data_IF_849799882919
#
_entry.id   IF_849799882919
#
_cell.length_a   1.000
_cell.length_b   1.000
_cell.length_c   1.000
_cell.angle_alpha   90.00
_cell.angle_beta   90.00
_cell.angle_gamma   90.00
#
_symmetry.space_group_name_H-M   'P 1'
#
loop_
_entity.id
_entity.type
_entity.pdbx_description
1 polymer ?
#
# COMPACT_ATOMS: atom_id res chain seq x y z
N UNK A 1 41.95 -27.10 5.07
CA UNK A 1 41.16 -28.48 4.05
C UNK A 1 40.99 -26.70 3.29
N UNK A 2 40.94 -27.07 2.24
CA UNK A 2 40.56 -26.30 1.11
C UNK A 2 39.14 -26.83 0.01
N UNK A 3 38.50 -25.96 0.76
CA UNK A 3 37.05 -26.58 -0.56
C UNK A 3 37.67 -25.55 -1.31
N UNK A 4 37.56 -25.82 -2.85
CA UNK A 4 37.19 -26.06 -3.86
C UNK A 4 36.23 -25.92 -4.60
N UNK A 5 35.27 -25.17 -4.69
CA UNK A 5 33.87 -24.94 -5.07
C UNK A 5 34.44 -24.82 -6.72
N UNK A 6 34.32 -25.96 -7.43
CA UNK A 6 34.06 -25.86 -8.59
C UNK A 6 32.81 -25.35 -9.11
N UNK A 7 32.75 -24.29 -9.81
CA UNK A 7 32.04 -23.68 -10.20
C UNK A 7 31.27 -24.69 -11.97
N UNK A 8 30.44 -25.58 -11.62
CA UNK A 8 29.94 -26.35 -13.16
C UNK A 8 29.61 -24.95 -14.29
N UNK A 9 30.30 -25.12 -15.50
CA UNK A 9 30.10 -24.34 -16.24
C UNK A 9 28.37 -24.01 -16.43
N UNK A 10 27.73 -23.23 -16.26
CA UNK A 10 26.16 -23.30 -16.52
C UNK A 10 26.15 -23.30 -17.83
N UNK A 11 24.24 -24.01 -18.60
CA UNK A 11 24.66 -24.07 -20.09
C UNK A 11 24.57 -22.83 -20.67
N UNK A 12 24.88 -22.65 -21.99
CA UNK A 12 24.75 -21.41 -22.35
C UNK A 12 23.18 -20.25 -22.65
N UNK A 13 22.34 -21.68 -22.36
CA UNK A 13 21.06 -21.08 -22.26
C UNK A 13 21.06 -20.96 -20.67
N UNK A 14 21.33 -20.92 -19.56
CA UNK A 14 20.94 -20.63 -18.29
C UNK A 14 22.00 -19.45 -18.31
N UNK A 15 23.58 -19.18 -18.66
CA UNK A 15 24.41 -17.80 -18.84
C UNK A 15 23.21 -16.49 -19.94
N UNK A 16 22.52 -16.64 -20.49
CA UNK A 16 21.77 -16.08 -21.11
C UNK A 16 20.75 -15.31 -20.81
N UNK A 17 20.01 -16.37 -19.73
CA UNK A 17 18.69 -16.06 -19.06
C UNK A 17 18.81 -14.80 -17.56
N UNK A 18 20.35 -15.41 -17.28
CA UNK A 18 20.88 -14.33 -16.14
C UNK A 18 21.51 -13.26 -16.54
N UNK A 19 21.83 -13.11 -17.74
CA UNK A 19 22.60 -11.69 -18.65
C UNK A 19 21.33 -10.86 -18.53
N UNK A 20 20.17 -11.26 -19.34
CA UNK A 20 18.84 -10.86 -19.31
C UNK A 20 18.26 -10.20 -18.29
N UNK A 21 18.31 -11.10 -17.27
CA UNK A 21 17.73 -10.50 -16.11
C UNK A 21 18.68 -9.76 -15.07
N UNK A 22 19.23 -9.83 -15.22
CA UNK A 22 20.64 -8.92 -14.80
C UNK A 22 20.17 -7.19 -15.72
N UNK A 23 20.28 -7.17 -16.90
CA UNK A 23 19.91 -6.28 -17.13
C UNK A 23 18.87 -5.60 -16.91
N UNK A 24 17.50 -6.12 -17.30
CA UNK A 24 16.40 -5.91 -16.65
C UNK A 24 16.54 -5.10 -14.98
N UNK A 25 17.00 -5.78 -14.11
CA UNK A 25 17.24 -5.05 -12.72
C UNK A 25 17.88 -4.18 -12.53
N UNK A 26 18.92 -3.53 -14.10
CA UNK A 26 19.80 -2.56 -13.51
C UNK A 26 18.96 -1.32 -14.41
N UNK A 27 18.31 -1.92 -15.62
CA UNK A 27 17.20 -0.71 -16.00
C UNK A 27 16.41 -0.37 -14.71
N UNK A 28 15.96 -1.02 -14.48
CA UNK A 28 14.84 -0.69 -13.10
C UNK A 28 15.38 -0.01 -12.05
N UNK A 29 16.44 -0.29 -11.67
CA UNK A 29 17.29 0.79 -10.26
C UNK A 29 17.72 1.95 -11.07
N UNK A 30 17.96 2.13 -12.28
CA UNK A 30 18.48 3.20 -12.68
C UNK A 30 17.02 4.30 -13.13
N UNK A 31 15.81 3.69 -13.68
CA UNK A 31 14.51 3.83 -13.64
C UNK A 31 14.06 4.56 -12.26
N UNK A 32 14.08 3.93 -11.03
CA UNK A 32 13.66 4.14 -9.43
C UNK A 32 14.20 5.21 -9.62
N UNK A 33 15.95 5.49 -9.69
CA UNK A 33 16.41 6.38 -9.35
C UNK A 33 16.25 7.44 -9.38
N UNK A 34 16.05 8.03 -11.23
CA UNK A 34 15.79 8.65 -11.64
C UNK A 34 14.15 9.25 -11.43
N UNK A 35 13.08 8.49 -10.86
CA UNK A 35 12.25 8.96 -10.66
C UNK A 35 12.34 9.85 -9.67
N UNK A 36 12.66 9.23 -8.33
CA UNK A 36 13.31 10.00 -6.94
C UNK A 36 14.06 11.11 -7.27
N UNK A 37 14.68 10.90 -8.04
CA UNK A 37 15.66 12.80 -8.20
C UNK A 37 15.15 13.82 -8.94
N UNK A 38 13.57 13.12 -9.63
CA UNK A 38 12.83 14.13 -10.41
C UNK A 38 11.69 14.88 -9.02
N UNK A 39 11.56 13.81 -8.48
CA UNK A 39 10.32 14.11 -7.25
C UNK A 39 10.83 14.94 -6.26
N UNK A 40 12.35 15.17 -6.19
CA UNK A 40 12.84 15.80 -5.04
C UNK A 40 13.25 17.28 -6.00
N UNK A 41 13.21 16.83 -7.11
CA UNK A 41 13.39 18.63 -7.70
C UNK A 41 12.07 19.46 -7.68
N UNK A 42 11.08 18.64 -7.92
CA UNK A 42 9.64 18.89 -7.98
C UNK A 42 9.03 19.80 -6.74
N UNK A 43 9.59 19.10 -5.37
CA UNK A 43 9.15 19.58 -4.18
C UNK A 43 10.50 20.89 -3.79
N UNK A 44 11.62 21.16 -4.39
CA UNK A 44 12.35 22.05 -4.13
C UNK A 44 11.83 22.91 -4.97
N UNK A 45 11.38 23.07 -6.33
CA UNK A 45 10.58 24.37 -6.85
C UNK A 45 9.50 24.43 -6.25
N UNK A 46 8.28 23.63 -5.30
CA UNK A 46 6.95 23.89 -4.92
C UNK A 46 7.20 25.49 -4.26
N UNK A 47 7.00 26.38 -4.62
CA UNK A 47 6.44 27.10 -3.75
C UNK A 47 5.34 27.20 -2.33
N UNK A 48 4.61 25.83 -2.42
CA UNK A 48 3.70 25.21 -1.57
C UNK A 48 4.56 24.48 -0.13
N UNK A 49 3.90 24.75 0.91
CA UNK A 49 4.72 23.53 2.09
C UNK A 49 4.28 22.09 2.14
N UNK A 50 5.13 21.92 1.54
CA UNK A 50 5.07 19.92 1.26
C UNK A 50 4.99 18.98 2.12
N UNK A 51 5.38 19.30 3.58
CA UNK A 51 5.31 18.76 5.01
C UNK A 51 4.58 19.39 5.73
N UNK A 52 2.95 19.96 5.73
CA UNK A 52 1.82 20.59 6.26
C UNK A 52 2.12 19.83 7.94
N UNK A 53 2.11 21.17 8.84
CA UNK A 53 2.23 20.78 10.18
C UNK A 53 1.18 20.02 10.94
N UNK A 54 0.26 20.53 10.63
CA UNK A 54 -1.20 19.91 10.68
C UNK A 54 -2.51 19.94 9.47
N UNK A 55 -3.18 19.23 9.09
CA UNK A 55 -4.11 18.88 8.94
C UNK A 55 -5.19 18.59 9.60
N UNK A 56 -6.59 18.92 9.79
CA UNK A 56 -7.97 18.67 10.20
C UNK A 56 -8.49 17.85 9.58
N UNK A 57 -8.46 16.31 9.93
CA UNK A 57 -9.72 15.25 8.85
C UNK A 57 -11.02 15.26 10.09
N UNK A 58 -11.96 15.71 9.26
CA UNK A 58 -13.01 15.48 10.25
C UNK A 58 -13.77 14.39 10.14
N UNK A 59 -13.35 13.22 9.49
CA UNK A 59 -14.30 12.05 9.59
C UNK A 59 -13.10 11.28 8.92
N UNK A 60 -12.91 9.77 9.36
CA UNK A 60 -11.85 9.02 8.66
C UNK A 60 -12.88 8.07 7.25
N UNK A 61 -12.29 7.57 6.74
CA UNK A 61 -12.58 6.96 5.26
C UNK A 61 -13.40 6.08 5.81
N UNK A 62 -13.32 5.31 6.68
CA UNK A 62 -14.04 4.23 6.81
C UNK A 62 -15.48 4.65 7.34
N UNK A 63 -15.88 5.57 8.02
CA UNK A 63 -16.79 6.21 8.62
C UNK A 63 -17.53 7.33 7.62
N UNK A 64 -16.78 8.12 6.63
CA UNK A 64 -17.15 8.40 5.10
C UNK A 64 -18.32 7.40 4.88
N UNK A 65 -17.59 6.27 4.68
CA UNK A 65 -18.37 5.39 3.68
C UNK A 65 -19.46 4.71 4.62
N UNK A 66 -19.26 4.98 6.27
CA UNK A 66 -20.32 4.44 6.57
C UNK A 66 -21.27 5.37 6.33
N UNK A 67 -21.31 6.64 6.86
CA UNK A 67 -22.53 7.50 6.94
C UNK A 67 -22.92 7.87 5.27
N UNK A 68 -22.28 7.61 4.62
CA UNK A 68 -22.90 7.87 2.84
C UNK A 68 -22.89 6.33 2.20
N UNK A 69 -23.22 5.37 3.20
CA UNK A 69 -23.92 3.96 2.67
C UNK A 69 -24.90 4.01 1.76
N UNK A 70 -26.07 4.72 2.13
CA UNK A 70 -27.29 4.77 1.98
C UNK A 70 -27.92 5.49 0.56
N UNK A 71 -26.71 6.21 0.13
CA UNK A 71 -26.77 7.07 -1.44
C UNK A 71 -26.95 6.45 -2.66
N UNK A 72 -28.04 6.89 -3.23
CA UNK A 72 -28.21 5.65 -4.62
C UNK A 72 -27.25 6.93 -5.95
N UNK A 73 -27.12 5.84 -6.91
CA UNK A 73 -26.64 6.20 -7.45
C UNK A 73 -27.01 7.47 -8.47
N UNK A 74 -26.18 8.37 -8.62
CA UNK A 74 -26.43 10.14 -8.95
C UNK A 74 -26.82 10.63 -7.54
N UNK A 75 -26.71 10.61 -6.21
CA UNK A 75 -27.49 11.48 -5.42
C UNK A 75 -25.94 12.51 -4.74
N UNK A 76 -26.05 13.64 -4.73
CA UNK A 76 -25.19 14.43 -4.17
C UNK A 76 -25.53 15.06 -3.29
N UNK A 77 -24.78 15.36 -2.16
CA UNK A 77 -24.74 16.16 -0.82
C UNK A 77 -23.98 17.36 -0.99
N UNK A 78 -24.53 18.62 -1.21
CA UNK A 78 -24.15 19.42 -1.01
C UNK A 78 -23.58 20.26 -0.04
N UNK A 79 -24.57 20.31 0.94
CA UNK A 79 -24.44 20.88 2.03
C UNK A 79 -23.70 20.35 3.13
N UNK A 80 -23.39 19.16 3.72
CA UNK A 80 -21.89 18.78 4.17
C UNK A 80 -20.81 19.07 3.76
N UNK A 81 -19.72 19.67 4.39
CA UNK A 81 -18.35 19.78 4.07
C UNK A 81 -17.52 18.66 5.01
N UNK A 82 -16.82 17.83 4.32
CA UNK A 82 -15.92 16.85 4.66
C UNK A 82 -14.42 16.67 4.53
N UNK A 83 -13.81 16.63 5.25
CA UNK A 83 -12.20 16.52 5.49
C UNK A 83 -11.98 15.05 5.06
N UNK A 84 -11.42 14.66 4.46
CA UNK A 84 -10.70 13.19 4.37
C UNK A 84 -9.18 13.40 4.28
N UNK A 85 -8.32 12.27 4.79
CA UNK A 85 -7.07 12.03 4.26
C UNK A 85 -6.40 10.30 4.08
N UNK A 86 -5.88 10.45 3.42
CA UNK A 86 -5.10 9.05 2.84
C UNK A 86 -4.24 8.97 2.03
N UNK A 87 -3.67 7.87 1.34
CA UNK A 87 -2.73 7.60 0.80
C UNK A 87 -3.71 7.32 -0.54
N UNK A 88 -3.28 8.14 -1.73
CA UNK A 88 -3.20 7.88 -3.23
C UNK A 88 -2.33 6.50 -3.72
N UNK A 89 -3.26 5.64 -4.13
CA UNK A 89 -3.07 4.09 -4.41
C UNK A 89 -2.83 4.52 -5.91
N UNK A 90 -4.05 5.16 -6.94
CA UNK A 90 -4.25 4.93 -8.10
C UNK A 90 -4.75 6.50 -8.98
N UNK A 91 -4.08 6.82 -9.98
CA UNK A 91 -4.73 8.44 -10.29
C UNK A 91 -5.00 7.82 -12.20
N UNK A 92 -6.41 7.90 -11.64
CA UNK A 92 -6.24 7.60 -13.46
C UNK A 92 -7.39 9.10 -14.41
N UNK A 93 -6.55 9.57 -15.22
CA UNK A 93 -7.03 10.95 -15.78
C UNK A 93 -8.20 10.13 -17.20
N UNK A 94 -9.57 11.13 -17.13
CA UNK A 94 -10.37 10.80 -18.17
C UNK A 94 -10.70 11.66 -19.09
N UNK A 95 -10.11 13.08 -18.72
CA UNK A 95 -10.08 14.14 -19.10
C UNK A 95 -9.07 15.10 -19.03
N UNK A 96 -8.49 16.36 -19.38
CA UNK A 96 -7.99 17.56 -19.07
C UNK A 96 -8.65 18.02 -17.26
N UNK A 97 -9.89 17.59 -17.26
CA UNK A 97 -10.90 18.85 -16.48
C UNK A 97 -10.98 17.71 -15.45
N UNK A 98 -10.81 15.95 -15.72
CA UNK A 98 -11.34 14.94 -14.85
C UNK A 98 -10.60 14.18 -14.24
N UNK A 99 -10.11 13.95 -13.25
CA UNK A 99 -8.84 12.83 -12.78
C UNK A 99 -9.98 12.28 -11.86
N UNK A 100 -9.54 10.73 -11.33
CA UNK A 100 -10.00 10.07 -10.29
C UNK A 100 -8.52 9.55 -9.70
N UNK A 101 -9.31 9.93 -8.29
CA UNK A 101 -7.99 9.67 -7.25
C UNK A 101 -8.56 7.97 -6.09
N UNK A 102 -7.96 6.87 -6.12
CA UNK A 102 -8.21 5.68 -5.34
C UNK A 102 -7.54 6.12 -3.91
N UNK A 103 -8.17 6.71 -3.24
CA UNK A 103 -7.37 6.99 -1.94
C UNK A 103 -7.74 5.72 -1.21
N UNK A 104 -6.81 5.29 -0.24
CA UNK A 104 -6.67 4.14 0.77
C UNK A 104 -6.14 4.90 2.01
N UNK A 105 -7.21 4.13 3.02
CA UNK A 105 -6.86 4.88 4.45
C UNK A 105 -7.01 3.54 5.52
N UNK A 106 -7.74 2.57 5.41
CA UNK A 106 -8.12 1.38 6.04
C UNK A 106 -9.16 0.44 5.44
N UNK A 107 -9.05 -0.82 4.60
CA UNK A 107 -9.70 -1.64 4.48
C UNK A 107 -11.56 -1.07 4.12
N UNK A 108 -11.66 -1.12 2.82
CA UNK A 108 -13.03 -0.77 2.45
C UNK A 108 -12.87 -1.65 1.27
N UNK A 109 -14.49 -2.10 1.15
CA UNK A 109 -14.84 -3.24 0.40
C UNK A 109 -15.29 -2.37 -1.05
N UNK A 110 -14.90 -2.23 -2.26
CA UNK A 110 -14.82 -1.61 -3.38
C UNK A 110 -16.67 -1.28 -3.36
N UNK A 111 -17.03 -0.14 -2.95
CA UNK A 111 -18.48 1.06 -3.47
C UNK A 111 -18.10 2.05 -4.43
N UNK A 112 -18.57 2.39 -5.33
CA UNK A 112 -18.25 3.38 -5.85
C UNK A 112 -18.30 5.13 -5.15
N UNK A 113 -18.28 5.15 -3.99
CA UNK A 113 -18.73 6.49 -3.07
C UNK A 113 -17.33 7.54 -3.73
N UNK A 114 -18.02 8.61 -3.67
CA UNK A 114 -16.91 9.52 -4.16
C UNK A 114 -17.36 10.94 -3.65
N UNK A 115 -16.34 11.49 -3.53
CA UNK A 115 -15.99 12.79 -2.56
C UNK A 115 -15.45 13.46 -4.00
N UNK A 116 -15.88 14.62 -3.77
CA UNK A 116 -15.92 16.09 -4.80
C UNK A 116 -15.14 17.27 -3.91
N UNK A 117 -13.58 17.05 -4.19
CA UNK A 117 -12.93 18.10 -3.58
C UNK A 117 -13.36 19.52 -3.86
N UNK A 118 -13.38 20.65 -2.92
CA UNK A 118 -12.84 21.88 -2.98
C UNK A 118 -11.95 22.40 -3.32
N UNK A 119 -10.75 21.91 -2.37
CA UNK A 119 -9.51 21.76 -1.89
C UNK A 119 -8.72 20.71 -1.97
N UNK A 120 -7.97 20.43 -2.63
CA UNK A 120 -6.69 19.25 -2.35
C UNK A 120 -5.24 19.95 -2.06
N UNK A 121 -4.89 19.47 -0.65
CA UNK A 121 -3.61 19.50 -0.24
C UNK A 121 -3.08 18.29 -0.01
N UNK A 122 -1.39 18.40 -0.40
CA UNK A 122 -0.99 17.31 -0.19
C UNK A 122 0.36 17.21 1.02
N UNK A 123 -0.04 16.55 2.02
CA UNK A 123 0.13 16.19 3.43
C UNK A 123 1.78 15.84 3.76
N UNK A 124 1.95 14.78 2.91
CA UNK A 124 2.99 13.90 2.41
C UNK A 124 3.61 13.43 0.88
N UNK A 125 4.35 14.30 -0.01
CA UNK A 125 4.44 13.60 -1.11
C UNK A 125 5.46 12.11 -1.08
N UNK A 126 4.83 11.17 -1.73
CA UNK A 126 5.76 9.20 -1.86
C UNK A 126 6.81 10.00 -3.09
N UNK A 127 8.06 10.29 -2.52
CA UNK A 127 9.15 9.69 -3.68
C UNK A 127 9.52 8.87 -4.14
N UNK A 128 9.21 7.97 -4.14
CA UNK A 128 9.20 6.22 -4.79
C UNK A 128 8.62 5.89 -5.80
N UNK A 129 8.57 5.18 -6.68
CA UNK A 129 8.05 4.28 -7.67
C UNK A 129 6.99 3.46 -7.00
N UNK A 130 5.84 3.08 -6.25
CA UNK A 130 5.28 2.26 -5.92
C UNK A 130 4.97 0.67 -6.89
N UNK A 131 5.45 -0.24 -6.23
CA UNK A 131 5.76 -1.61 -7.28
C UNK A 131 3.66 -1.97 -8.07
N UNK A 132 3.71 -1.54 -9.13
CA UNK A 132 2.84 -1.56 -9.86
C UNK A 132 2.05 -2.84 -9.58
N UNK A 133 0.50 -3.43 -9.73
CA UNK A 133 0.24 -4.19 -9.43
C UNK A 133 -0.05 -5.29 -10.59
N UNK A 134 0.77 -6.08 -11.24
CA UNK A 134 0.92 -6.51 -12.14
C UNK A 134 -0.26 -7.35 -12.70
N UNK A 135 -1.35 -7.73 -11.74
CA UNK A 135 -2.33 -8.52 -11.90
C UNK A 135 -3.71 -8.15 -11.31
N UNK A 136 -4.89 -8.07 -12.04
CA UNK A 136 -6.50 -7.66 -11.48
C UNK A 136 -7.08 -9.02 -11.15
N UNK A 137 -6.21 -9.86 -10.32
CA UNK A 137 -6.80 -10.80 -9.38
C UNK A 137 -7.92 -10.22 -8.38
N UNK A 138 -9.27 -10.86 -8.36
CA UNK A 138 -9.89 -10.71 -7.48
C UNK A 138 -9.42 -11.78 -6.06
N UNK A 139 -8.78 -10.11 -4.90
CA UNK A 139 -8.52 -10.41 -3.92
C UNK A 139 -9.43 -11.02 -3.37
N UNK A 140 -9.57 -12.58 -3.12
CA UNK A 140 -10.10 -12.83 -1.75
C UNK A 140 -9.90 -12.46 -0.26
N UNK A 141 -10.95 -12.10 0.28
CA UNK A 141 -10.40 -11.75 1.70
C UNK A 141 -10.00 -12.26 2.59
N UNK A 142 -8.27 -12.31 2.76
CA UNK A 142 -8.29 -13.46 3.85
C UNK A 142 -9.57 -13.26 4.92
N UNK A 143 -9.69 -14.61 6.10
CA UNK A 143 -10.10 -14.46 7.14
C UNK A 143 -9.36 -15.56 8.12
N UNK A 144 -8.97 -15.19 9.40
CA UNK A 144 -8.34 -16.26 10.61
C UNK A 144 -9.18 -17.77 10.17
N UNK A 145 -8.01 -18.62 10.44
CA UNK A 145 -8.27 -19.88 10.34
C UNK A 145 -7.66 -20.84 8.81
N UNK A 146 -7.59 -19.50 7.42
CA UNK A 146 -7.30 -19.96 6.25
C UNK A 146 -5.79 -19.91 6.27
N UNK A 147 -5.13 -20.81 5.42
CA UNK A 147 -3.56 -20.94 4.82
C UNK A 147 -3.81 -19.30 4.16
N UNK A 148 -2.35 -18.40 4.39
CA UNK A 148 -1.89 -18.02 3.67
C UNK A 148 -1.47 -18.21 2.53
N UNK A 149 -1.47 -17.30 1.59
CA UNK A 149 -1.59 -17.24 0.18
C UNK A 149 -1.11 -16.28 -0.61
N UNK A 150 0.87 -16.47 -0.21
CA UNK A 150 1.79 -15.96 -0.97
C UNK A 150 1.93 -15.51 -2.11
N UNK A 151 1.29 -16.54 -3.19
CA UNK A 151 1.57 -16.42 -4.34
C UNK A 151 0.29 -15.39 -4.79
N UNK A 152 -0.41 -14.74 -3.92
CA UNK A 152 -1.29 -13.79 -4.45
C UNK A 152 -0.99 -12.23 -4.27
N UNK A 153 0.40 -12.54 -3.20
CA UNK A 153 0.71 -11.16 -3.15
C UNK A 153 1.12 -10.27 -4.47
N UNK A 154 1.15 -9.05 -4.03
CA UNK A 154 1.61 -7.81 -5.06
C UNK A 154 2.94 -7.99 -5.14
N UNK A 155 3.62 -7.81 -3.73
CA UNK A 155 4.69 -7.98 -2.89
C UNK A 155 5.34 -9.22 -3.15
N UNK A 156 5.50 -10.05 -3.81
CA UNK A 156 6.26 -11.32 -3.27
C UNK A 156 7.21 -11.66 -2.54
N UNK A 157 8.33 -10.94 -2.81
CA UNK A 157 9.48 -11.25 -2.63
C UNK A 157 9.60 -11.27 -0.95
N UNK A 158 10.17 -12.47 -0.48
CA UNK A 158 9.91 -12.71 0.93
C UNK A 158 10.78 -11.16 1.49
N UNK A 159 12.42 -10.83 1.17
CA UNK A 159 12.85 -10.46 2.08
C UNK A 159 12.60 -8.90 1.33
N UNK A 160 12.16 -8.55 0.57
CA UNK A 160 11.50 -7.19 0.63
C UNK A 160 10.53 -6.69 1.34
N UNK A 161 9.58 -8.06 1.34
CA UNK A 161 8.58 -7.61 2.38
C UNK A 161 9.04 -7.69 3.73
N UNK A 162 9.66 -8.59 4.37
CA UNK A 162 10.23 -8.30 5.79
C UNK A 162 11.22 -6.70 6.50
N UNK A 163 12.23 -6.43 5.32
CA UNK A 163 13.05 -5.68 5.39
C UNK A 163 12.10 -4.41 5.14
N UNK A 164 10.96 -4.15 4.36
CA UNK A 164 10.34 -2.85 4.19
C UNK A 164 8.97 -3.56 4.15
N UNK A 165 8.47 -3.82 5.86
CA UNK A 165 7.29 -3.95 6.19
C UNK A 165 6.62 -2.87 6.05
N UNK A 166 6.57 -2.00 6.04
CA UNK A 166 5.64 -1.09 5.89
C UNK A 166 5.04 -0.57 4.11
N UNK A 167 5.94 -1.30 2.98
CA UNK A 167 5.40 -1.59 2.08
C UNK A 167 4.42 -2.92 1.90
N UNK A 168 5.19 -3.64 2.72
CA UNK A 168 4.22 -5.12 2.62
C UNK A 168 3.07 -4.74 3.14
N UNK A 169 2.75 -3.71 3.99
CA UNK A 169 1.50 -3.48 4.87
C UNK A 169 0.57 -2.90 4.04
N UNK A 170 1.05 -1.86 3.02
CA UNK A 170 0.29 -1.27 2.11
C UNK A 170 0.05 -1.86 0.67
N UNK A 171 0.98 -2.58 0.09
CA UNK A 171 0.46 -3.18 -0.62
C UNK A 171 -0.53 -4.61 -0.61
N UNK A 172 -0.09 -5.34 0.42
CA UNK A 172 -0.58 -6.28 0.73
C UNK A 172 -2.16 -6.86 1.82
N UNK A 173 -2.78 -5.24 1.49
CA UNK A 173 -3.40 -4.83 2.71
C UNK A 173 -4.68 -5.70 3.19
N UNK A 174 -5.05 -6.17 2.22
CA UNK A 174 -6.35 -7.25 2.44
C UNK A 174 -5.59 -8.17 4.05
N UNK A 175 -4.64 -9.02 3.36
CA UNK A 175 -4.03 -10.83 4.21
C UNK A 175 -3.58 -9.68 5.49
N UNK A 176 -2.43 -9.02 5.63
CA UNK A 176 -0.99 -8.76 6.13
C UNK A 176 -1.77 -7.78 7.33
N UNK A 177 -2.70 -6.82 6.99
CA UNK A 177 -3.14 -6.66 8.54
C UNK A 177 -4.24 -7.35 9.16
N UNK A 178 -4.61 -8.28 8.53
CA UNK A 178 -5.71 -9.50 9.57
C UNK A 178 -4.82 -9.92 10.39
N UNK A 179 -3.87 -10.25 10.05
CA UNK A 179 -2.61 -11.94 10.23
C UNK A 179 -2.20 -10.25 11.44
N UNK A 180 -1.81 -9.49 12.09
CA UNK A 180 -1.35 -8.66 13.23
C UNK A 180 -2.57 -8.48 13.97
N UNK A 181 -4.04 -8.29 13.61
CA UNK A 181 -5.00 -8.29 14.46
C UNK A 181 -4.93 -8.93 14.78
N UNK A 182 -4.94 -10.45 14.22
CA UNK A 182 -5.16 -11.63 15.18
C UNK A 182 -3.97 -12.27 15.99
N UNK A 183 -2.94 -11.64 15.71
CA UNK A 183 -1.71 -11.66 16.79
C UNK A 183 -2.13 -10.42 18.17
N UNK A 184 -1.98 -9.79 17.52
CA UNK A 184 -2.74 -8.47 18.99
C UNK A 184 -3.65 -9.02 19.60
N UNK A 185 -4.76 -9.82 19.18
CA UNK A 185 -6.60 -10.45 19.71
C UNK A 185 -5.91 -11.76 20.61
N UNK A 186 -4.88 -12.23 19.85
CA UNK A 186 -4.17 -13.74 20.81
C UNK A 186 -3.80 -13.34 21.96
N UNK A 187 -2.78 -12.39 22.15
CA UNK A 187 -1.86 -12.05 23.27
C UNK A 187 -2.87 -11.25 24.23
N UNK A 188 -4.15 -10.11 23.86
CA UNK A 188 -4.82 -9.49 24.82
C UNK A 188 -5.60 -11.05 25.45
N UNK A 189 -5.56 -11.39 24.59
CA UNK A 189 -6.66 -12.94 25.10
C UNK A 189 -5.89 -13.84 26.23
N UNK A 190 -4.82 -14.09 25.78
CA UNK A 190 -3.79 -15.18 27.17
C UNK A 190 -3.49 -13.67 28.36
N UNK A 191 -3.24 -12.80 27.90
CA UNK A 191 -3.37 -11.58 29.01
C UNK A 191 -4.48 -11.46 30.26
N UNK A 192 -5.64 -11.44 28.88
CA UNK A 192 -6.86 -11.48 29.93
C UNK A 192 -6.92 -12.61 30.69
N UNK A 193 -6.65 -13.77 29.91
CA UNK A 193 -6.82 -15.04 30.72
C UNK A 193 -5.84 -15.17 31.76
N UNK A 194 -4.59 -15.11 32.03
CA UNK A 194 -3.86 -15.44 33.08
C UNK A 194 -3.82 -14.14 34.06
N UNK A 195 -4.57 -13.12 33.84
CA UNK A 195 -4.87 -11.45 34.90
C UNK A 195 -6.42 -12.28 35.26
N UNK A 196 -7.16 -12.98 34.74
CA UNK A 196 -8.29 -13.63 35.63
C UNK A 196 -7.79 -14.74 36.51
N UNK A 197 -6.72 -14.95 36.68
CA UNK A 197 -6.17 -16.66 37.19
C UNK A 197 -5.01 -15.90 38.37
N UNK A 198 -5.43 -14.45 38.46
CA UNK A 198 -4.29 -13.58 39.23
C UNK A 198 -3.08 -13.82 39.15
N UNK A 199 -2.58 -14.36 37.99
CA UNK A 199 -1.18 -14.17 37.36
C UNK A 199 -0.72 -12.34 37.33
N UNK A 200 0.35 -12.48 37.62
CA UNK A 200 1.07 -10.94 37.54
C UNK A 200 2.07 -10.73 35.93
N UNK A 201 1.63 -9.64 35.70
CA UNK A 201 2.35 -9.58 34.00
C UNK A 201 3.58 -8.45 33.89
#
# INVERSE_FOLDING_TARGET
>A
MDVAATALPLDDEEEYVYEDALSECSEVQDAEQKYYENRLKDLDNGDQDSYPHKFAVSISVSEFIAKYKSLFNGDHVEDDQVSVAGRIMSKRSSSSKLSFYDLNDRKTKRGELSIFPRSFTVLSPCLHMLPSPANNRKQEIWSPGHLRHPERYLLKDQETRFRQRYLDLMMNNHEIPQIFKTVDNINKYIRRFLSLLDFVE
#
